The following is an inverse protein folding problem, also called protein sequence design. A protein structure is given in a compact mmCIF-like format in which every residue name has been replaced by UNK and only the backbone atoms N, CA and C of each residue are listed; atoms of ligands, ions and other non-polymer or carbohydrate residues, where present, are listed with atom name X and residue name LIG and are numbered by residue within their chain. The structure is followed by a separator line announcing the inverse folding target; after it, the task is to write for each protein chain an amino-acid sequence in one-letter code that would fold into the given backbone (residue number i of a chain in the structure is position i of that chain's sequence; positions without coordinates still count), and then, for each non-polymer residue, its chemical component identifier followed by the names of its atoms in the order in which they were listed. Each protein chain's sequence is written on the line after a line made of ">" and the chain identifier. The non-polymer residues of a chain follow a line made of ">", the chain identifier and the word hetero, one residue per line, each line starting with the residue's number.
data_IF_489788667946
#
_entry.id   IF_489788667946
#
_cell.length_a   1.000
_cell.length_b   1.000
_cell.length_c   1.000
_cell.angle_alpha   90.00
_cell.angle_beta   90.00
_cell.angle_gamma   90.00
#
_symmetry.space_group_name_H-M   'P 1'
#
loop_
_entity.id
_entity.type
_entity.pdbx_description
1 polymer ?
#
# COMPACT_ATOMS: atom_id res chain seq x y z
N UNK A 1 32.02 -10.47 -5.37
CA UNK A 1 30.77 -10.29 -4.46
C UNK A 1 30.04 -9.52 -5.42
N UNK A 2 28.86 -9.94 -6.25
CA UNK A 2 28.02 -9.44 -6.96
C UNK A 2 27.14 -8.13 -6.29
N UNK A 3 28.05 -6.96 -6.48
CA UNK A 3 27.14 -5.67 -5.90
C UNK A 3 25.76 -5.94 -6.59
N UNK A 4 24.93 -5.63 -5.23
CA UNK A 4 23.44 -6.09 -5.55
C UNK A 4 22.59 -4.59 -6.95
N UNK A 5 21.73 -5.56 -8.07
CA UNK A 5 22.00 -4.21 -8.64
C UNK A 5 20.72 -3.23 -8.40
N UNK A 6 21.23 -1.91 -9.00
CA UNK A 6 20.49 -0.87 -8.54
C UNK A 6 19.18 -1.08 -8.85
N UNK A 7 17.84 -0.38 -7.67
CA UNK A 7 16.73 -0.55 -7.83
C UNK A 7 15.95 -0.01 -9.28
N UNK A 8 16.91 1.04 -10.33
CA UNK A 8 16.41 1.55 -11.28
C UNK A 8 16.33 0.44 -12.28
N UNK A 9 18.30 -0.49 -12.58
CA UNK A 9 18.12 -1.42 -13.32
C UNK A 9 17.03 -2.95 -12.45
N UNK A 10 16.70 -3.37 -11.89
CA UNK A 10 15.92 -3.85 -11.64
C UNK A 10 14.82 -3.96 -11.75
N UNK A 11 14.13 -2.75 -11.82
CA UNK A 11 12.81 -2.36 -12.17
C UNK A 11 12.70 -2.07 -14.09
N UNK A 12 14.09 -1.55 -14.49
CA UNK A 12 14.11 -1.48 -15.86
C UNK A 12 14.15 -2.86 -16.58
N UNK A 13 14.41 -3.94 -15.82
CA UNK A 13 14.44 -5.20 -16.83
C UNK A 13 12.93 -5.73 -16.32
N UNK A 14 12.23 -5.07 -15.29
CA UNK A 14 10.94 -5.85 -15.32
C UNK A 14 10.01 -4.80 -16.64
N UNK A 15 10.62 -3.64 -17.00
CA UNK A 15 9.97 -3.01 -18.13
C UNK A 15 10.18 -3.50 -19.09
N UNK A 16 11.38 -3.76 -19.94
CA UNK A 16 12.27 -4.53 -20.84
C UNK A 16 11.65 -5.81 -20.89
N UNK A 17 10.89 -6.76 -19.88
CA UNK A 17 10.39 -8.14 -20.12
C UNK A 17 9.11 -8.32 -20.52
N UNK A 18 8.15 -7.14 -19.74
CA UNK A 18 6.93 -6.53 -20.51
C UNK A 18 6.92 -6.36 -21.34
N UNK A 19 7.55 -5.06 -21.92
CA UNK A 19 7.65 -4.83 -23.12
C UNK A 19 7.72 -5.83 -24.21
N UNK A 20 8.77 -6.93 -24.04
CA UNK A 20 9.00 -7.85 -25.35
C UNK A 20 7.32 -9.17 -25.23
N UNK A 21 6.83 -9.26 -24.46
CA UNK A 21 6.14 -9.55 -24.22
C UNK A 21 4.38 -9.10 -24.55
N UNK A 22 3.99 -7.62 -23.97
CA UNK A 22 2.78 -7.07 -24.38
C UNK A 22 1.68 -7.41 -24.09
N UNK A 23 1.69 -9.07 -23.50
CA UNK A 23 0.19 -8.96 -23.25
C UNK A 23 -0.33 -8.52 -22.02
N UNK A 24 0.09 -8.11 -21.26
CA UNK A 24 -0.13 -7.51 -20.61
C UNK A 24 -1.04 -5.96 -20.28
N UNK A 25 -0.35 -4.76 -21.61
CA UNK A 25 -0.99 -4.16 -22.01
C UNK A 25 -2.80 -4.07 -22.39
N UNK A 26 -3.40 -5.73 -22.69
CA UNK A 26 -4.66 -5.84 -23.34
C UNK A 26 -5.30 -6.72 -21.64
N UNK A 27 -4.80 -7.91 -21.11
CA UNK A 27 -5.34 -7.93 -19.99
C UNK A 27 -5.58 -7.51 -18.64
N UNK A 28 -4.15 -6.83 -18.30
CA UNK A 28 -4.70 -5.78 -17.46
C UNK A 28 -4.69 -3.85 -17.53
N UNK A 29 -5.35 -4.05 -18.49
CA UNK A 29 -5.31 -2.41 -18.87
C UNK A 29 -6.30 -1.65 -17.79
N UNK A 30 -7.29 -2.41 -17.12
CA UNK A 30 -8.48 -2.06 -16.22
C UNK A 30 -8.26 -2.67 -14.99
N UNK A 31 -7.53 -3.24 -14.58
CA UNK A 31 -7.63 -3.55 -13.36
C UNK A 31 -6.42 -3.65 -12.53
N UNK A 32 -5.23 -2.80 -13.02
CA UNK A 32 -3.80 -2.75 -12.37
C UNK A 32 -3.52 -1.09 -12.90
N UNK A 33 -2.71 -0.48 -12.29
CA UNK A 33 -2.73 0.52 -12.04
C UNK A 33 -1.47 0.38 -12.69
N UNK A 34 0.04 -0.39 -12.32
CA UNK A 34 1.15 -0.35 -12.90
C UNK A 34 1.24 -0.23 -14.10
N UNK A 35 0.64 -1.76 -15.15
CA UNK A 35 0.65 -2.27 -16.76
C UNK A 35 0.28 -0.83 -17.37
N UNK A 36 -0.59 -0.51 -17.29
CA UNK A 36 -0.77 1.05 -18.22
C UNK A 36 -0.07 2.04 -17.84
N UNK A 37 0.65 2.67 -16.98
CA UNK A 37 2.05 3.62 -16.54
C UNK A 37 3.38 2.76 -17.28
N UNK A 38 2.83 1.86 -16.76
CA UNK A 38 4.70 0.78 -17.58
C UNK A 38 4.32 1.41 -19.57
N UNK A 39 3.50 0.70 -19.85
CA UNK A 39 3.49 0.91 -21.72
C UNK A 39 3.18 2.23 -22.04
N UNK A 40 2.53 3.28 -21.14
CA UNK A 40 2.56 4.90 -21.64
C UNK A 40 4.10 5.15 -21.31
N UNK A 41 4.64 4.20 -20.34
CA UNK A 41 6.32 5.07 -20.41
C UNK A 41 7.13 4.21 -21.46
N UNK A 42 6.49 3.44 -21.75
CA UNK A 42 7.47 2.16 -23.09
C UNK A 42 7.10 2.98 -24.33
N UNK A 43 5.82 3.15 -24.53
CA UNK A 43 5.27 3.78 -26.02
C UNK A 43 5.79 4.97 -26.20
N UNK A 44 6.03 6.23 -24.81
CA UNK A 44 6.51 7.26 -25.05
C UNK A 44 8.11 7.12 -25.16
N UNK A 45 8.96 6.14 -24.76
CA UNK A 45 10.58 6.27 -25.03
C UNK A 45 10.61 5.78 -26.61
N UNK A 46 9.96 4.90 -26.77
CA UNK A 46 9.72 4.56 -28.27
C UNK A 46 9.79 5.70 -29.23
N UNK A 47 8.58 6.51 -29.04
CA UNK A 47 8.11 7.75 -29.88
C UNK A 47 9.41 8.72 -30.01
N UNK A 48 9.51 9.30 -28.75
CA UNK A 48 10.47 9.85 -27.99
C UNK A 48 11.74 10.40 -28.02
N UNK A 49 12.16 8.88 -28.27
CA UNK A 49 13.59 8.53 -27.96
C UNK A 49 13.86 8.70 -26.35
N UNK A 50 13.30 9.75 -25.66
CA UNK A 50 13.40 9.84 -24.00
C UNK A 50 13.47 8.84 -23.20
N UNK A 51 14.27 8.57 -22.56
CA UNK A 51 14.70 7.65 -21.55
C UNK A 51 13.80 7.37 -20.60
N UNK A 52 12.76 6.28 -19.62
CA UNK A 52 12.62 6.55 -18.95
C UNK A 52 13.38 6.62 -17.36
N UNK A 53 12.98 7.69 -17.12
CA UNK A 53 13.70 8.58 -15.80
C UNK A 53 14.05 7.24 -14.20
N UNK A 54 14.96 7.54 -13.32
CA UNK A 54 14.84 6.76 -12.41
C UNK A 54 13.80 7.35 -11.61
N UNK A 55 13.08 8.47 -11.62
CA UNK A 55 12.36 9.03 -10.85
C UNK A 55 10.71 8.22 -11.25
N UNK A 56 10.45 8.04 -12.56
CA UNK A 56 9.48 6.99 -12.87
C UNK A 56 9.63 6.04 -12.75
N UNK A 57 10.77 5.52 -12.78
CA UNK A 57 10.72 4.01 -12.50
C UNK A 57 10.48 3.61 -11.29
N UNK A 58 10.52 4.62 -9.86
CA UNK A 58 10.55 4.47 -8.89
C UNK A 58 8.91 4.94 -8.68
N UNK A 59 8.01 5.69 -9.30
CA UNK A 59 6.80 5.98 -9.14
C UNK A 59 6.11 4.69 -9.64
N UNK A 60 6.14 3.90 -10.78
CA UNK A 60 5.81 2.88 -11.11
C UNK A 60 6.31 1.58 -10.58
N UNK A 61 7.26 1.19 -10.04
CA UNK A 61 7.32 0.30 -8.61
C UNK A 61 6.16 1.14 -7.70
N UNK A 62 6.14 1.72 -7.00
CA UNK A 62 4.78 2.74 -6.04
C UNK A 62 3.65 1.74 -6.73
N UNK A 63 3.33 2.14 -7.84
CA UNK A 63 2.18 1.73 -8.48
C UNK A 63 1.62 -0.02 -8.04
N UNK A 64 2.66 -0.89 -7.66
CA UNK A 64 2.30 -1.90 -7.65
C UNK A 64 1.46 -2.36 -6.32
N UNK A 65 0.24 -2.89 -6.01
CA UNK A 65 -0.16 -2.77 -5.21
C UNK A 65 -0.52 -4.43 -4.20
N UNK A 66 0.41 -5.86 -5.00
CA UNK A 66 0.57 -6.43 -4.84
C UNK A 66 -0.44 -7.64 -4.85
N UNK A 67 -1.65 -7.26 -5.61
CA UNK A 67 -2.47 -7.82 -5.66
C UNK A 67 -2.63 -9.38 -5.99
N UNK A 68 -1.83 -9.93 -6.62
CA UNK A 68 -1.41 -11.42 -6.79
C UNK A 68 -2.22 -10.84 -8.43
N UNK A 69 -2.67 -10.60 -9.32
CA UNK A 69 -3.34 -10.98 -10.25
C UNK A 69 -2.80 -10.87 -11.19
N UNK A 70 -1.15 -10.43 -11.24
CA UNK A 70 -0.06 -10.38 -12.40
C UNK A 70 0.14 -12.06 -13.11
N UNK A 71 -0.63 -12.28 -14.31
CA UNK A 71 0.03 -13.47 -15.21
C UNK A 71 1.25 -14.15 -15.18
N UNK A 72 2.15 -13.24 -15.11
CA UNK A 72 3.64 -13.69 -14.55
C UNK A 72 3.91 -13.90 -13.25
N UNK A 73 4.47 -14.79 -12.42
CA UNK A 73 4.85 -15.15 -10.98
C UNK A 73 6.60 -14.11 -11.30
N UNK A 74 6.95 -14.87 -11.74
CA UNK A 74 8.10 -13.94 -11.72
C UNK A 74 8.28 -12.62 -12.12
N UNK A 75 7.91 -11.92 -12.92
CA UNK A 75 7.66 -10.08 -13.29
C UNK A 75 6.66 -9.77 -11.44
N UNK A 76 6.00 -10.01 -11.05
CA UNK A 76 5.94 -9.57 -9.71
C UNK A 76 6.51 -9.30 -8.64
N UNK A 77 7.45 -10.85 -8.44
CA UNK A 77 8.33 -11.29 -7.32
C UNK A 77 9.84 -10.10 -7.70
N UNK A 78 9.88 -10.00 -9.28
CA UNK A 78 11.11 -8.87 -9.48
C UNK A 78 10.45 -7.01 -9.70
N UNK A 79 9.58 -7.01 -9.48
CA UNK A 79 8.52 -5.78 -8.94
C UNK A 79 8.58 -5.29 -7.29
N UNK A 80 8.21 -6.35 -6.82
CA UNK A 80 8.40 -6.72 -5.27
C UNK A 80 10.06 -6.45 -4.83
N UNK A 81 10.68 -7.04 -5.61
CA UNK A 81 12.08 -7.15 -5.11
C UNK A 81 12.82 -5.07 -5.54
N UNK A 82 12.41 -4.76 -6.40
CA UNK A 82 12.77 -3.93 -6.84
C UNK A 82 12.38 -2.53 -5.92
N UNK A 83 10.74 -3.16 -5.38
CA UNK A 83 10.11 -1.84 -4.70
C UNK A 83 10.69 -2.05 -3.58
N UNK A 84 11.21 -2.92 -2.65
CA UNK A 84 11.95 -3.62 -1.53
C UNK A 84 13.26 -2.09 -1.55
N UNK A 85 13.74 -3.10 -2.81
CA UNK A 85 15.29 -2.26 -2.97
C UNK A 85 15.40 -0.73 -3.10
N UNK A 86 13.98 0.06 -3.60
CA UNK A 86 13.98 1.27 -3.57
C UNK A 86 13.56 1.70 -2.36
N UNK A 87 12.55 0.93 -1.19
CA UNK A 87 12.43 1.55 0.29
C UNK A 87 13.89 1.10 0.88
N UNK A 88 14.80 0.05 0.42
CA UNK A 88 15.70 0.12 1.81
C UNK A 88 16.64 1.19 1.42
N UNK A 89 16.50 1.93 -0.28
CA UNK A 89 17.85 3.14 0.14
C UNK A 89 17.47 4.34 0.32
N UNK A 90 15.79 4.50 -0.28
CA UNK A 90 15.58 6.09 -0.34
C UNK A 90 14.57 6.05 0.94
N UNK A 91 13.75 5.18 1.90
CA UNK A 91 13.29 5.27 2.60
C UNK A 91 11.89 5.37 2.37
N UNK A 92 10.85 4.98 3.11
CA UNK A 92 9.19 5.71 3.27
C UNK A 92 9.10 6.21 2.96
N UNK A 93 8.38 6.88 1.54
CA UNK A 93 7.72 8.46 1.82
C UNK A 93 7.01 8.74 3.35
N UNK A 94 7.26 10.20 3.78
CA UNK A 94 6.42 10.74 4.64
C UNK A 94 5.60 9.75 5.84
N UNK A 95 3.92 10.16 4.24
CA UNK A 95 3.06 9.55 4.82
C UNK A 95 2.60 8.69 4.75
N UNK A 96 3.42 7.67 3.92
CA UNK A 96 3.13 6.40 3.89
C UNK A 96 3.76 5.66 5.20
N UNK A 97 4.94 6.15 5.94
CA UNK A 97 5.37 5.73 7.36
C UNK A 97 4.45 5.85 8.00
N UNK A 98 3.85 7.16 8.15
CA UNK A 98 2.83 7.62 9.03
C UNK A 98 1.55 6.54 8.86
N UNK A 99 0.78 6.31 7.98
CA UNK A 99 0.13 5.65 7.80
C UNK A 99 0.11 3.81 7.87
N UNK A 100 1.50 3.85 7.68
CA UNK A 100 1.89 2.37 8.12
C UNK A 100 1.99 2.18 10.10
N UNK A 101 2.61 3.17 10.37
CA UNK A 101 2.46 2.91 12.26
C UNK A 101 0.93 3.14 12.21
N UNK A 102 0.44 1.88 12.08
CA UNK A 102 -0.87 2.05 13.04
C UNK A 102 -0.94 1.59 14.48
N UNK A 103 0.14 1.31 15.32
CA UNK A 103 0.49 1.61 16.39
C UNK A 103 -0.13 3.14 17.06
N UNK A 104 0.67 3.65 16.04
CA UNK A 104 0.93 5.48 16.23
C UNK A 104 -0.15 6.08 16.12
N UNK A 105 -0.76 5.55 15.12
CA UNK A 105 -2.11 6.07 14.74
C UNK A 105 -3.33 5.74 15.47
N UNK A 106 -3.42 4.80 15.94
CA UNK A 106 -4.39 3.64 16.71
C UNK A 106 -4.25 4.76 18.42
N UNK A 107 -3.08 5.24 18.57
CA UNK A 107 -2.92 5.21 20.26
C UNK A 107 -3.05 7.03 20.19
N UNK A 108 -3.04 7.72 19.42
CA UNK A 108 -3.25 9.27 18.64
C UNK A 108 -4.63 9.21 18.57
N UNK A 109 -5.43 8.63 17.56
CA UNK A 109 -6.21 9.00 16.73
C UNK A 109 -7.53 8.21 18.36
N UNK A 110 -7.59 7.59 18.80
CA UNK A 110 -7.92 6.56 19.66
C UNK A 110 -8.05 7.28 21.13
N UNK A 111 -6.86 8.12 21.46
CA UNK A 111 -7.12 9.26 22.79
C UNK A 111 -8.06 10.00 22.87
N UNK A 112 -8.43 10.70 21.72
CA UNK A 112 -9.61 11.29 21.44
C UNK A 112 -10.75 10.65 20.52
N UNK A 113 -11.43 10.15 20.80
CA UNK A 113 -12.01 9.08 19.19
C UNK A 113 -13.27 10.19 19.30
N UNK A 114 -13.86 10.87 19.72
CA UNK A 114 -14.57 11.62 19.39
C UNK A 114 -14.43 12.99 18.57
N UNK A 115 -13.28 13.77 19.16
CA UNK A 115 -12.40 15.19 18.64
C UNK A 115 -11.91 14.39 17.45
N UNK A 116 -11.36 13.25 17.12
CA UNK A 116 -10.66 12.86 15.71
C UNK A 116 -11.78 12.32 14.54
N UNK A 117 -12.80 11.18 15.19
CA UNK A 117 -14.37 11.26 14.44
C UNK A 117 -14.80 12.78 13.84
N UNK A 118 -14.99 14.00 14.59
CA UNK A 118 -15.26 15.55 14.45
C UNK A 118 -14.49 15.66 13.03
N UNK A 119 -13.47 16.06 13.07
CA UNK A 119 -12.28 16.43 12.67
C UNK A 119 -12.13 15.50 11.08
N UNK A 120 -12.18 14.39 11.09
CA UNK A 120 -12.27 13.70 10.25
C UNK A 120 -12.92 13.80 9.25
N UNK A 121 -14.19 13.62 9.68
CA UNK A 121 -15.64 13.53 8.62
C UNK A 121 -16.12 15.47 8.69
N UNK A 122 -15.14 16.23 8.96
CA UNK A 122 -15.69 17.15 8.76
C UNK A 122 -15.01 17.88 7.19
N UNK A 123 -15.59 18.13 6.22
CA UNK A 123 -15.04 18.79 5.13
C UNK A 123 -13.87 19.61 4.77
N UNK A 124 -13.77 20.48 5.48
CA UNK A 124 -12.87 21.50 5.76
C UNK A 124 -11.72 20.71 5.76
N UNK A 125 -11.61 20.23 7.44
CA UNK A 125 -10.18 19.24 8.48
C UNK A 125 -9.81 18.13 7.42
N UNK A 126 -10.90 17.37 7.52
CA UNK A 126 -11.00 16.15 6.37
C UNK A 126 -10.28 16.35 5.09
N UNK A 127 -10.82 17.38 4.29
CA UNK A 127 -9.93 17.70 3.20
C UNK A 127 -9.03 17.83 3.46
N UNK A 128 -8.17 18.48 4.35
CA UNK A 128 -7.16 18.77 4.55
C UNK A 128 -6.00 17.78 4.82
N UNK A 129 -6.50 17.17 6.33
CA UNK A 129 -5.56 15.58 6.56
C UNK A 129 -5.49 14.72 5.40
N UNK A 130 -6.66 14.72 4.51
CA UNK A 130 -6.68 13.53 3.52
C UNK A 130 -5.37 14.46 2.29
N UNK A 131 -5.55 15.28 2.27
CA UNK A 131 -4.67 15.76 0.83
C UNK A 131 -2.99 15.86 1.84
N UNK A 132 -2.93 16.13 3.11
CA UNK A 132 -1.70 15.43 3.82
C UNK A 132 -1.36 14.51 3.43
N UNK A 133 -2.30 13.84 3.92
CA UNK A 133 -1.76 11.96 3.81
C UNK A 133 -1.91 11.59 2.41
N UNK A 134 -1.93 12.31 1.14
CA UNK A 134 -2.39 11.60 -0.43
C UNK A 134 -3.12 11.00 0.00
N UNK A 135 -4.37 10.82 0.47
CA UNK A 135 -5.52 9.98 0.41
C UNK A 135 -6.58 10.63 -0.67
N UNK A 136 -7.23 9.93 -1.56
CA UNK A 136 -8.12 10.39 -2.07
C UNK A 136 -9.63 10.91 -1.97
N UNK A 137 -9.72 12.55 -1.80
CA UNK A 137 -10.66 12.73 -1.62
C UNK A 137 -11.98 12.57 -1.13
N UNK A 138 -12.14 11.38 -2.13
CA UNK A 138 -13.84 10.99 -2.39
C UNK A 138 -13.58 9.21 -1.10
N UNK A 139 -12.54 9.28 -0.66
CA UNK A 139 -12.48 8.07 0.48
C UNK A 139 -12.96 8.54 2.03
N UNK A 140 -13.76 7.47 2.00
CA UNK A 140 -14.39 7.34 3.34
C UNK A 140 -12.90 7.60 4.47
N UNK A 141 -13.15 8.29 5.58
CA UNK A 141 -12.53 7.77 6.77
C UNK A 141 -13.03 6.54 7.45
N UNK A 142 -12.49 5.64 8.23
CA UNK A 142 -13.14 4.75 9.63
C UNK A 142 -13.27 5.40 10.38
N UNK A 143 -14.19 5.10 11.04
CA UNK A 143 -14.60 5.99 12.27
C UNK A 143 -13.77 5.04 13.51
N UNK A 144 -13.22 5.96 14.10
CA UNK A 144 -12.05 5.43 15.25
C UNK A 144 -13.60 4.77 16.63
N UNK A 145 -13.85 3.96 17.25
CA UNK A 145 -14.56 3.12 18.22
C UNK A 145 -14.10 4.02 19.71
N UNK A 146 -15.60 4.90 20.62
CA UNK A 146 -15.25 5.15 21.50
C UNK A 146 -14.72 4.39 22.81
N UNK A 147 -14.73 3.26 22.90
CA UNK A 147 -14.11 1.59 23.61
C UNK A 147 -12.66 1.48 22.59
N UNK A 148 -11.41 1.57 23.69
CA UNK A 148 -10.25 0.94 22.67
C UNK A 148 -10.11 -0.46 22.62
N UNK A 149 -9.88 -1.10 21.56
CA UNK A 149 -9.37 -2.34 21.24
C UNK A 149 -9.34 -3.44 22.46
N UNK A 150 -8.13 -2.87 23.10
CA UNK A 150 -7.59 -3.64 24.17
C UNK A 150 -8.60 -3.83 25.62
N UNK A 151 -9.87 -3.08 25.18
CA UNK A 151 -11.03 -3.33 26.44
C UNK A 151 -12.23 -4.29 25.75
N UNK A 152 -12.02 -4.63 24.96
CA UNK A 152 -12.92 -5.43 24.01
C UNK A 152 -12.65 -6.97 23.86
N UNK A 153 -10.96 -6.51 23.65
CA UNK A 153 -10.35 -8.10 24.08
C UNK A 153 -10.46 -8.80 25.37
N UNK A 154 -10.07 -8.03 26.10
CA UNK A 154 -10.96 -8.41 27.72
C UNK A 154 -11.80 -9.11 27.79
N UNK A 155 -12.85 -8.24 27.59
CA UNK A 155 -14.07 -8.35 27.41
C UNK A 155 -14.49 -9.85 26.83
N UNK A 156 -14.09 -10.16 25.58
CA UNK A 156 -13.95 -11.19 24.76
C UNK A 156 -13.58 -12.40 25.28
N UNK A 157 -12.01 -12.17 25.81
CA UNK A 157 -10.94 -13.01 26.70
C UNK A 157 -11.96 -13.55 28.38
N UNK A 158 -12.98 -12.90 28.96
CA UNK A 158 -13.52 -13.02 29.94
C UNK A 158 -14.73 -13.85 29.61
N UNK A 159 -15.46 -13.66 28.47
CA UNK A 159 -16.59 -13.94 27.96
C UNK A 159 -15.95 -15.73 27.44
N UNK A 160 -14.72 -15.77 26.91
CA UNK A 160 -14.70 -17.09 26.45
C UNK A 160 -14.18 -18.40 27.30
N UNK A 161 -13.37 -17.65 28.25
CA UNK A 161 -13.05 -18.05 29.84
C UNK A 161 -14.11 -18.82 30.46
N UNK A 162 -15.15 -17.84 30.68
CA UNK A 162 -16.34 -18.24 31.25
C UNK A 162 -17.83 -19.43 30.95
N UNK A 163 -17.39 -19.14 29.39
CA UNK A 163 -17.71 -20.36 28.12
C UNK A 163 -16.82 -21.68 28.83
N UNK A 164 -15.82 -21.62 28.77
CA UNK A 164 -14.69 -22.65 28.48
C UNK A 164 -14.95 -22.99 30.40
N UNK A 165 -14.94 -23.18 31.43
CA UNK A 165 -15.29 -23.45 32.79
C UNK A 165 -16.83 -24.12 32.59
N UNK A 166 -17.85 -23.59 32.32
CA UNK A 166 -19.04 -23.68 32.65
C UNK A 166 -19.11 -25.50 31.76
N UNK A 167 -18.43 -25.28 30.55
CA UNK A 167 -18.62 -26.72 30.12
C UNK A 167 -17.81 -27.70 30.53
N UNK A 168 -16.90 -27.44 31.54
CA UNK A 168 -16.21 -28.58 32.52
C UNK A 168 -16.92 -28.82 33.65
N UNK A 169 -17.78 -28.18 34.14
CA UNK A 169 -19.01 -28.27 36.03
C UNK A 169 -20.25 -29.49 34.82
N UNK A 170 -20.16 -29.30 34.04
CA UNK A 170 -21.43 -30.21 33.49
C UNK A 170 -20.92 -31.85 33.10
N UNK A 171 -20.16 -32.09 33.58
CA UNK A 171 -19.73 -33.88 32.87
C UNK A 171 -19.52 -34.55 34.49
#
# INVERSE_FOLDING_TARGET
>A
MNLPASPEKMMRAVVDACADCYCCKYIMDTNCLFFPELYKLWDREQESGEAITAQELRKLADLCNYCALCPCPNIREDIIRAKTAFIDRDGLRPYVRTLEDVERVGKLCGALPVLTNFLLQNRACGGLIKKRLGIHPKRKMPRFPLKAFPSHVREFQQFVFILSTRRKSGS
#
